data_IF_416299407669
#
_entry.id   IF_416299407669
#
_cell.length_a   1.000
_cell.length_b   1.000
_cell.length_c   1.000
_cell.angle_alpha   90.00
_cell.angle_beta   90.00
_cell.angle_gamma   90.00
#
_symmetry.space_group_name_H-M   'P 1'
#
loop_
_entity.id
_entity.type
_entity.pdbx_description
1 polymer ?
#
# COMPACT_ATOMS: atom_id res chain seq x y z
N UNK A 1 54.46 -26.86 -2.94
CA UNK A 1 54.40 -25.50 -1.98
C UNK A 1 52.31 -25.53 -1.29
N UNK A 2 52.69 -25.46 -0.49
CA UNK A 2 52.03 -25.54 0.66
C UNK A 2 50.35 -24.22 0.41
N UNK A 3 49.54 -24.54 0.35
CA UNK A 3 48.00 -23.79 0.24
C UNK A 3 48.24 -23.16 1.29
N UNK A 4 47.60 -21.67 1.41
CA UNK A 4 46.93 -21.08 2.63
C UNK A 4 45.73 -20.30 2.27
N UNK A 5 44.55 -21.08 2.60
CA UNK A 5 43.42 -20.15 2.51
C UNK A 5 43.41 -20.12 4.04
N UNK A 6 42.56 -18.25 4.31
CA UNK A 6 42.43 -17.77 5.55
C UNK A 6 40.95 -18.33 5.76
N UNK A 7 41.31 -19.25 7.41
CA UNK A 7 39.68 -19.07 8.11
C UNK A 7 39.37 -17.57 8.63
N UNK A 8 38.25 -17.75 8.22
CA UNK A 8 37.48 -16.11 9.15
C UNK A 8 36.87 -16.65 10.34
N UNK A 9 37.13 -16.80 11.34
CA UNK A 9 36.54 -16.73 12.78
C UNK A 9 35.42 -16.05 12.82
N UNK A 10 34.45 -16.89 12.73
CA UNK A 10 33.20 -15.76 13.46
C UNK A 10 32.46 -16.37 14.67
N UNK A 11 33.21 -15.36 15.86
CA UNK A 11 32.43 -15.48 17.38
C UNK A 11 31.26 -14.94 17.20
N UNK A 12 30.08 -15.90 17.89
CA UNK A 12 28.72 -15.40 18.03
C UNK A 12 28.92 -15.32 19.85
N UNK A 13 28.17 -14.26 19.99
CA UNK A 13 27.79 -13.69 20.94
C UNK A 13 28.28 -12.35 21.79
N UNK A 14 27.24 -11.27 20.91
CA UNK A 14 27.24 -9.97 22.24
C UNK A 14 25.59 -10.19 21.36
N UNK A 15 25.11 -10.32 22.49
CA UNK A 15 23.46 -8.84 22.02
C UNK A 15 23.45 -8.08 22.48
N UNK A 16 23.66 -6.80 21.60
CA UNK A 16 23.45 -5.75 21.93
C UNK A 16 21.85 -5.06 21.29
N UNK A 17 21.16 -4.76 22.51
CA UNK A 17 19.87 -4.23 22.45
C UNK A 17 19.99 -2.63 21.48
N UNK A 18 19.62 -2.77 20.99
CA UNK A 18 19.20 -1.12 20.23
C UNK A 18 18.16 -0.44 21.05
N UNK A 19 18.57 0.14 21.58
CA UNK A 19 18.30 1.41 22.91
C UNK A 19 17.69 2.67 21.57
N UNK A 20 16.41 2.90 20.77
CA UNK A 20 15.76 3.89 20.10
C UNK A 20 15.75 4.79 21.33
N UNK A 21 16.64 5.79 20.96
CA UNK A 21 17.13 6.92 21.74
C UNK A 21 16.41 8.23 20.83
N UNK A 22 15.03 8.02 20.47
CA UNK A 22 14.54 9.76 20.09
C UNK A 22 14.30 10.15 21.02
N UNK A 23 15.46 11.37 20.94
CA UNK A 23 15.48 12.37 21.87
C UNK A 23 14.94 13.39 21.25
N UNK A 24 13.65 14.02 22.01
CA UNK A 24 12.96 15.13 21.38
C UNK A 24 13.80 16.39 22.44
N UNK A 25 14.00 17.09 20.94
CA UNK A 25 14.72 18.48 21.45
C UNK A 25 13.36 19.58 21.72
N UNK A 26 13.40 20.07 22.93
CA UNK A 26 12.19 20.95 23.12
C UNK A 26 12.39 22.39 22.53
N UNK A 27 11.54 23.02 21.87
CA UNK A 27 11.90 24.71 22.16
C UNK A 27 12.70 25.20 20.82
N UNK A 28 11.71 25.21 19.41
CA UNK A 28 12.10 26.72 18.92
C UNK A 28 10.43 26.90 18.51
N UNK A 29 9.91 28.21 18.67
CA UNK A 29 8.31 28.45 17.86
C UNK A 29 9.06 28.68 16.53
N UNK A 30 8.22 28.09 15.67
CA UNK A 30 8.30 28.38 14.39
C UNK A 30 7.20 29.15 13.98
N UNK A 31 7.45 30.45 13.59
CA UNK A 31 6.63 31.34 12.86
C UNK A 31 5.08 31.08 12.41
N UNK A 32 4.08 31.46 12.99
CA UNK A 32 2.33 31.32 12.85
C UNK A 32 2.30 32.15 11.35
N UNK A 33 2.09 31.38 10.14
CA UNK A 33 1.52 32.67 9.29
C UNK A 33 0.21 32.96 9.49
N UNK A 34 -0.16 34.33 9.60
CA UNK A 34 -1.84 34.42 9.94
C UNK A 34 -1.79 34.80 8.49
N UNK A 35 -3.23 34.03 8.49
CA UNK A 35 -3.95 33.82 7.54
C UNK A 35 -4.91 32.61 6.78
N UNK A 36 -4.84 31.39 7.55
CA UNK A 36 -6.09 30.41 7.42
C UNK A 36 -6.78 30.05 8.21
N UNK A 37 -7.83 31.01 8.33
CA UNK A 37 -9.53 30.32 9.14
C UNK A 37 -9.82 28.36 8.63
N UNK A 38 -9.99 27.43 9.18
CA UNK A 38 -10.77 26.54 8.83
C UNK A 38 -12.55 26.44 8.77
N UNK A 39 -13.35 26.91 8.26
CA UNK A 39 -14.35 26.91 7.75
C UNK A 39 -15.03 27.45 6.36
N UNK A 40 -16.01 26.48 5.54
CA UNK A 40 -16.74 25.82 4.46
C UNK A 40 -15.56 25.75 3.46
N UNK A 41 -15.91 24.53 3.21
CA UNK A 41 -15.40 23.80 2.01
C UNK A 41 -16.97 23.21 1.24
N UNK A 42 -17.77 24.30 0.48
CA UNK A 42 -18.42 23.80 -0.20
C UNK A 42 -18.17 23.16 -1.54
N UNK A 43 -18.87 21.98 -1.91
CA UNK A 43 -18.41 21.36 -3.09
C UNK A 43 -19.04 21.97 -4.16
N UNK A 44 -17.78 21.90 -5.74
CA UNK A 44 -18.53 22.75 -6.80
C UNK A 44 -17.76 23.93 -7.46
N UNK A 45 -17.53 24.44 -8.32
CA UNK A 45 -17.45 24.76 -9.25
C UNK A 45 -15.92 24.48 -9.80
N UNK A 46 -16.69 23.81 -10.91
CA UNK A 46 -15.34 23.45 -12.09
C UNK A 46 -14.82 24.81 -12.12
N UNK A 47 -13.73 24.55 -12.81
CA UNK A 47 -13.14 25.36 -13.78
C UNK A 47 -12.36 24.23 -14.81
N UNK A 48 -13.20 25.05 -16.04
CA UNK A 48 -12.43 24.02 -17.18
C UNK A 48 -11.59 24.53 -17.96
N UNK A 49 -10.62 23.07 -18.18
CA UNK A 49 -10.44 22.88 -19.12
C UNK A 49 -8.98 23.67 -19.81
N UNK A 50 -8.09 24.01 -19.60
CA UNK A 50 -6.84 24.64 -19.99
C UNK A 50 -5.56 23.28 -20.47
N UNK A 51 -4.74 23.09 -21.47
CA UNK A 51 -3.90 21.85 -20.67
C UNK A 51 -4.50 20.35 -21.57
N UNK A 52 -5.21 20.44 -22.30
CA UNK A 52 -5.57 19.40 -23.43
C UNK A 52 -4.23 19.79 -24.08
N UNK A 53 -3.33 18.91 -24.31
CA UNK A 53 -2.39 18.83 -24.98
C UNK A 53 -2.82 17.90 -26.06
N UNK A 54 -2.28 18.30 -27.56
CA UNK A 54 -2.31 17.82 -28.77
C UNK A 54 -1.31 17.52 -28.96
N UNK A 55 -0.97 15.88 -29.82
CA UNK A 55 0.40 15.72 -30.02
C UNK A 55 0.15 16.39 -31.38
N UNK A 56 1.62 16.96 -31.41
CA UNK A 56 2.25 17.02 -32.62
C UNK A 56 2.87 18.47 -32.72
N UNK A 57 4.72 18.37 -32.92
CA UNK A 57 5.48 19.25 -33.14
C UNK A 57 5.89 20.03 -32.37
N UNK A 58 6.83 18.94 -31.46
CA UNK A 58 8.40 19.71 -31.27
C UNK A 58 9.14 20.50 -32.30
N UNK A 59 8.91 21.34 -32.64
CA UNK A 59 9.66 22.02 -33.44
C UNK A 59 10.99 22.13 -32.72
N UNK A 60 12.21 21.74 -33.28
CA UNK A 60 13.17 21.28 -32.29
C UNK A 60 13.28 23.00 -32.17
N UNK A 61 13.81 22.91 -31.16
CA UNK A 61 14.40 24.07 -30.62
C UNK A 61 15.97 24.54 -31.13
N UNK A 62 15.76 24.95 -31.69
CA UNK A 62 17.75 25.22 -32.19
C UNK A 62 18.68 24.93 -31.32
N UNK A 63 19.39 24.52 -31.16
CA UNK A 63 20.72 24.45 -30.28
C UNK A 63 21.08 25.77 -30.29
N UNK A 64 21.12 26.84 -29.34
CA UNK A 64 21.48 27.93 -29.54
C UNK A 64 22.93 28.05 -30.21
N UNK A 65 23.15 28.50 -31.40
CA UNK A 65 24.26 28.39 -32.45
C UNK A 65 25.34 28.58 -30.33
N UNK A 66 26.15 27.72 -30.77
CA UNK A 66 27.50 27.49 -29.96
C UNK A 66 28.36 28.73 -30.54
N UNK A 67 28.41 29.93 -29.50
CA UNK A 67 28.99 31.53 -29.81
C UNK A 67 30.40 30.83 -30.86
N UNK A 68 30.52 30.86 -31.68
CA UNK A 68 31.59 31.06 -33.08
C UNK A 68 32.24 31.69 -32.16
N UNK A 69 33.68 31.13 -31.93
CA UNK A 69 34.90 31.31 -31.32
C UNK A 69 35.10 32.99 -31.36
N UNK A 70 35.19 33.88 -31.03
CA UNK A 70 36.21 35.40 -30.93
C UNK A 70 37.06 34.99 -31.91
N UNK A 71 36.52 35.05 -33.12
CA UNK A 71 37.86 35.09 -34.43
C UNK A 71 38.78 36.91 -34.19
N UNK A 72 39.65 36.49 -34.13
CA UNK A 72 40.91 37.25 -33.80
C UNK A 72 40.51 38.83 -33.31
N UNK A 73 41.19 38.73 -32.18
CA UNK A 73 41.05 40.18 -31.72
C UNK A 73 42.49 40.54 -32.63
N UNK A 74 42.87 41.19 -33.22
CA UNK A 74 43.17 42.34 -34.02
C UNK A 74 44.70 42.36 -33.51
N UNK A 75 45.78 41.86 -34.22
CA UNK A 75 46.90 42.25 -33.50
C UNK A 75 47.39 43.39 -33.39
N UNK A 76 47.42 44.06 -32.57
CA UNK A 76 47.43 45.21 -31.83
C UNK A 76 49.29 45.16 -32.28
N UNK A 77 49.62 45.33 -33.43
CA UNK A 77 51.05 45.71 -34.13
C UNK A 77 51.27 47.11 -33.49
N UNK A 78 52.42 46.87 -32.27
CA UNK A 78 53.05 47.94 -31.72
C UNK A 78 53.55 49.13 -33.13
N UNK A 79 53.31 50.42 -32.49
CA UNK A 79 53.04 51.75 -33.66
C UNK A 79 54.82 51.23 -33.91
N UNK A 80 55.63 50.96 -33.20
CA UNK A 80 57.39 51.04 -33.01
C UNK A 80 57.85 49.82 -34.41
N UNK A 81 56.96 49.14 -35.26
CA UNK A 81 57.77 48.17 -35.69
C UNK A 81 57.58 48.58 -37.55
N UNK A 82 57.00 49.55 -37.57
CA UNK A 82 57.35 50.14 -39.34
C UNK A 82 58.44 51.35 -39.27
N UNK A 83 59.58 50.85 -38.49
CA UNK A 83 61.13 51.72 -38.73
C UNK A 83 61.52 51.34 -40.05
N UNK A 84 61.00 51.52 -42.01
CA UNK A 84 61.35 51.36 -42.31
C UNK A 84 62.39 51.31 -42.82
N UNK A 85 63.93 50.93 -42.85
CA UNK A 85 64.92 50.84 -43.26
C UNK A 85 65.26 52.03 -44.24
N UNK A 86 65.33 53.42 -44.00
CA UNK A 86 65.96 54.58 -44.98
C UNK A 86 67.01 53.94 -44.97
N UNK A 87 67.81 53.29 -46.73
CA UNK A 87 69.06 52.96 -46.48
C UNK A 87 69.96 54.22 -46.40
N UNK A 88 70.69 54.40 -45.62
CA UNK A 88 71.57 55.22 -45.39
C UNK A 88 72.31 55.60 -46.53
N UNK A 89 71.91 56.58 -47.39
CA UNK A 89 72.43 57.00 -48.66
C UNK A 89 73.68 57.30 -48.07
N UNK A 90 74.58 56.52 -49.36
CA UNK A 90 76.22 56.73 -48.48
C UNK A 90 76.47 58.28 -49.13
N UNK A 91 76.41 58.93 -48.38
CA UNK A 91 77.19 60.33 -48.32
C UNK A 91 78.30 60.36 -49.17
N UNK A 92 78.64 61.01 -50.49
CA UNK A 92 79.06 61.31 -50.95
C UNK A 92 80.94 61.48 -50.47
N UNK A 93 81.24 60.22 -50.31
CA UNK A 93 83.21 60.57 -50.13
C UNK A 93 83.68 61.38 -51.38
N UNK A 94 83.15 62.44 -51.73
CA UNK A 94 83.87 63.23 -52.83
C UNK A 94 83.69 64.65 -52.31
N UNK A 95 85.17 65.05 -52.66
CA UNK A 95 85.40 66.53 -52.60
C UNK A 95 85.85 67.35 -51.46
N UNK A 96 86.57 66.18 -50.43
CA UNK A 96 87.76 67.03 -49.61
C UNK A 96 89.18 67.07 -50.64
N UNK A 97 89.10 67.61 -52.04
CA UNK A 97 90.27 68.64 -52.60
C UNK A 97 90.49 69.73 -51.38
N UNK A 98 91.62 69.58 -50.90
CA UNK A 98 92.09 70.23 -49.87
C UNK A 98 92.58 71.38 -50.88
N UNK A 99 92.09 72.27 -50.66
CA UNK A 99 92.07 73.93 -50.89
C UNK A 99 93.72 74.08 -50.83
N UNK A 100 95.03 73.85 -51.44
CA UNK A 100 96.19 74.10 -51.29
C UNK A 100 95.64 75.86 -51.54
N UNK A 101 95.48 76.44 -50.60
CA UNK A 101 95.42 77.61 -50.03
C UNK A 101 97.29 77.56 -50.14
N UNK A 102 97.54 78.39 -51.42
CA UNK A 102 99.11 79.08 -50.99
C UNK A 102 98.79 80.23 -50.52
N UNK A 103 99.14 79.89 -49.21
CA UNK A 103 99.65 81.18 -48.50
C UNK A 103 100.59 81.34 -48.23
N UNK A 104 101.05 82.73 -49.42
CA UNK A 104 102.08 83.26 -49.67
C UNK A 104 102.54 83.68 -48.61
N UNK A 105 102.74 83.72 -47.67
CA UNK A 105 103.39 84.62 -46.56
C UNK A 105 105.06 85.49 -47.17
N UNK A 106 103.90 86.73 -47.67
CA UNK A 106 105.03 87.76 -47.82
C UNK A 106 105.99 87.94 -46.64
N UNK A 107 106.91 87.61 -45.90
CA UNK A 107 107.55 88.21 -44.98
C UNK A 107 108.16 89.34 -45.37
N UNK A 108 107.94 90.44 -45.42
CA UNK A 108 108.73 91.97 -46.23
C UNK A 108 110.51 91.35 -44.85
N UNK A 109 110.92 91.63 -46.04
CA UNK A 109 112.37 91.82 -45.98
C UNK A 109 113.18 92.05 -45.05
N UNK A 110 113.32 91.87 -43.76
CA UNK A 110 113.97 92.24 -42.48
C UNK A 110 114.79 90.31 -42.64
N UNK A 111 116.17 90.76 -42.79
CA UNK A 111 117.13 89.65 -42.80
C UNK A 111 117.34 89.66 -41.34
N UNK A 112 116.71 88.30 -40.39
CA UNK A 112 116.69 88.69 -38.79
C UNK A 112 117.56 87.17 -39.28
N UNK A 113 119.13 87.47 -38.69
CA UNK A 113 119.93 86.19 -38.65
C UNK A 113 119.40 85.99 -37.67
N UNK A 114 119.07 84.73 -37.28
CA UNK A 114 118.93 83.25 -36.81
C UNK A 114 119.89 82.78 -35.56
N UNK A 115 120.06 83.19 -34.81
CA UNK A 115 121.19 83.10 -33.70
C UNK A 115 120.78 81.54 -33.71
N UNK A 116 122.61 80.60 -33.03
CA UNK A 116 122.27 79.46 -33.09
C UNK A 116 121.51 78.48 -32.03
N UNK A 117 121.55 80.09 -31.31
CA UNK A 117 120.22 79.34 -30.25
C UNK A 117 119.14 79.50 -30.13
N UNK A 118 118.40 80.21 -30.97
CA UNK A 118 116.99 80.25 -32.26
C UNK A 118 116.74 78.58 -32.87
N UNK A 119 117.73 78.39 -33.27
CA UNK A 119 117.72 77.19 -34.15
C UNK A 119 117.43 75.88 -33.48
N UNK A 120 118.03 75.81 -32.00
CA UNK A 120 118.71 74.47 -31.20
C UNK A 120 116.96 74.55 -30.70
N UNK A 121 116.46 75.87 -29.78
CA UNK A 121 115.29 75.59 -29.78
C UNK A 121 114.28 74.64 -30.69
N UNK A 122 114.19 75.98 -31.58
CA UNK A 122 113.23 75.52 -32.58
C UNK A 122 113.15 73.52 -32.83
N UNK A 123 114.41 72.95 -33.02
CA UNK A 123 114.79 71.63 -32.86
C UNK A 123 114.24 71.22 -31.99
N UNK A 124 114.18 71.46 -30.71
CA UNK A 124 113.72 71.02 -29.88
C UNK A 124 112.38 70.80 -29.49
N UNK A 125 112.03 71.80 -30.12
CA UNK A 125 110.30 72.02 -29.83
C UNK A 125 109.60 71.25 -31.35
N UNK A 126 110.69 71.42 -32.32
CA UNK A 126 110.06 70.42 -33.27
C UNK A 126 110.30 69.05 -33.40
N UNK A 127 111.11 68.33 -32.17
CA UNK A 127 111.31 66.83 -32.19
C UNK A 127 110.32 66.40 -30.60
N UNK A 128 110.04 67.43 -29.72
CA UNK A 128 109.11 67.31 -28.56
C UNK A 128 107.91 67.22 -29.41
N UNK A 129 107.69 68.14 -30.91
CA UNK A 129 105.84 67.89 -31.63
C UNK A 129 105.79 66.45 -31.71
N UNK A 130 107.04 65.99 -32.70
CA UNK A 130 107.05 64.54 -33.30
C UNK A 130 107.15 63.84 -32.15
N UNK A 131 107.36 63.98 -31.26
CA UNK A 131 107.17 62.68 -30.03
C UNK A 131 105.74 62.98 -29.89
N UNK A 132 104.67 63.86 -29.43
CA UNK A 132 103.84 63.84 -29.17
C UNK A 132 102.99 63.42 -29.96
N UNK A 133 103.31 63.54 -31.32
CA UNK A 133 102.44 63.34 -32.38
C UNK A 133 102.77 61.51 -32.92
N UNK A 134 103.68 61.11 -32.14
CA UNK A 134 104.04 59.88 -32.14
C UNK A 134 103.37 59.07 -31.44
N UNK A 135 103.11 59.61 -29.61
CA UNK A 135 102.08 59.15 -28.84
C UNK A 135 101.19 59.13 -29.32
N UNK A 136 100.39 60.37 -29.47
CA UNK A 136 98.86 60.41 -29.94
C UNK A 136 98.66 59.95 -31.11
N UNK A 137 99.41 58.83 -32.12
CA UNK A 137 98.92 58.29 -33.32
C UNK A 137 99.06 56.60 -32.35
N UNK A 138 100.10 56.46 -31.40
CA UNK A 138 99.50 55.11 -30.77
C UNK A 138 98.80 55.29 -29.94
N UNK A 139 98.42 56.07 -29.10
CA UNK A 139 97.37 56.15 -28.52
C UNK A 139 95.66 55.72 -29.03
N UNK A 140 96.02 56.64 -30.29
CA UNK A 140 94.45 56.73 -31.49
C UNK A 140 94.46 55.14 -31.92
N UNK A 141 95.89 54.37 -32.27
CA UNK A 141 95.81 52.90 -32.73
C UNK A 141 95.30 52.41 -31.52
N UNK A 142 95.53 52.66 -30.35
CA UNK A 142 94.91 51.97 -29.17
C UNK A 142 93.30 51.72 -28.59
N UNK A 143 93.13 53.31 -29.02
CA UNK A 143 91.60 53.83 -28.71
C UNK A 143 91.04 53.05 -29.87
N UNK A 144 91.52 53.10 -31.60
CA UNK A 144 90.62 52.14 -31.94
C UNK A 144 90.75 50.61 -32.31
N UNK A 145 91.26 49.96 -31.31
CA UNK A 145 91.42 48.32 -31.26
C UNK A 145 90.40 48.37 -30.44
N UNK A 146 90.48 49.17 -29.30
CA UNK A 146 89.65 48.80 -27.66
C UNK A 146 88.24 49.01 -28.36
N UNK A 147 87.65 49.96 -29.19
CA UNK A 147 86.35 50.34 -30.00
C UNK A 147 85.98 49.03 -30.94
N UNK A 148 86.73 48.56 -31.71
CA UNK A 148 86.97 47.55 -32.37
C UNK A 148 86.84 46.22 -31.46
N UNK A 149 87.23 46.04 -30.71
CA UNK A 149 86.76 44.42 -29.81
C UNK A 149 85.67 44.54 -28.48
N UNK A 150 85.32 46.18 -28.31
CA UNK A 150 84.14 46.30 -28.01
C UNK A 150 83.06 46.29 -28.85
N UNK A 151 82.89 46.84 -29.81
CA UNK A 151 82.07 46.43 -31.24
C UNK A 151 82.29 45.11 -31.31
N UNK A 152 82.97 44.30 -31.24
CA UNK A 152 83.02 42.77 -31.49
C UNK A 152 82.17 41.82 -30.09
N UNK A 153 82.72 42.75 -29.24
CA UNK A 153 81.95 42.23 -28.17
C UNK A 153 80.28 42.26 -28.02
N UNK A 154 79.74 43.17 -28.24
CA UNK A 154 78.85 43.94 -28.56
C UNK A 154 77.98 43.21 -29.46
N UNK A 155 78.63 42.40 -30.68
CA UNK A 155 77.86 41.73 -32.13
C UNK A 155 77.56 40.10 -31.24
N UNK A 156 78.64 39.98 -30.74
CA UNK A 156 79.21 38.86 -30.22
C UNK A 156 77.67 38.25 -29.27
N UNK A 157 77.45 39.30 -28.18
CA UNK A 157 76.54 39.26 -27.30
C UNK A 157 74.83 39.59 -27.85
N UNK A 158 75.25 40.41 -28.93
CA UNK A 158 73.36 40.57 -29.72
C UNK A 158 73.25 39.01 -29.49
N UNK A 159 74.04 38.50 -30.94
CA UNK A 159 73.54 37.36 -31.68
C UNK A 159 73.78 36.40 -30.91
N UNK A 160 74.51 36.50 -29.80
CA UNK A 160 73.77 35.41 -29.09
C UNK A 160 72.51 35.39 -28.15
N UNK A 161 71.98 36.57 -28.03
CA UNK A 161 71.18 36.62 -27.46
C UNK A 161 69.79 36.44 -28.16
N UNK A 162 69.58 37.14 -29.39
CA UNK A 162 69.12 36.70 -30.87
C UNK A 162 69.01 35.01 -31.35
N UNK A 163 70.09 34.39 -30.99
CA UNK A 163 69.88 32.93 -31.20
C UNK A 163 69.08 32.32 -29.95
N UNK A 164 69.38 32.78 -28.77
CA UNK A 164 68.22 32.21 -27.64
C UNK A 164 67.47 32.20 -27.69
N UNK A 165 66.74 33.61 -27.92
CA UNK A 165 65.41 34.29 -28.20
C UNK A 165 64.65 33.62 -29.36
N UNK A 166 65.54 33.36 -30.34
CA UNK A 166 64.78 32.08 -31.62
C UNK A 166 64.57 30.63 -31.13
N UNK A 167 65.32 30.21 -30.45
CA UNK A 167 65.59 28.93 -29.50
C UNK A 167 64.17 28.93 -28.74
N UNK A 168 64.07 29.81 -27.64
CA UNK A 168 62.86 29.93 -26.85
C UNK A 168 61.67 30.00 -27.62
N UNK A 169 61.20 31.03 -28.84
CA UNK A 169 60.14 30.91 -29.43
C UNK A 169 59.71 30.03 -30.46
N UNK A 170 60.75 29.28 -30.80
CA UNK A 170 60.83 28.08 -31.46
C UNK A 170 60.14 26.62 -30.32
N UNK A 171 61.14 26.42 -29.23
CA UNK A 171 60.64 25.14 -28.33
C UNK A 171 58.88 25.98 -27.75
N UNK A 172 58.53 27.31 -27.30
CA UNK A 172 57.15 27.98 -27.04
C UNK A 172 56.17 27.62 -28.22
N UNK A 173 56.55 27.54 -29.76
CA UNK A 173 55.77 26.91 -30.71
C UNK A 173 55.42 25.88 -30.78
N UNK A 174 56.21 24.52 -30.51
CA UNK A 174 56.41 23.36 -30.52
C UNK A 174 55.22 22.55 -29.20
N UNK A 175 55.39 23.43 -27.94
CA UNK A 175 54.75 23.37 -27.18
C UNK A 175 53.66 23.83 -27.28
N UNK A 176 53.08 24.77 -27.92
CA UNK A 176 51.67 25.55 -28.36
C UNK A 176 50.94 24.13 -28.87
N UNK A 177 51.72 23.61 -30.19
CA UNK A 177 50.93 23.11 -31.29
C UNK A 177 50.92 21.28 -30.51
N UNK A 178 51.64 20.92 -29.43
CA UNK A 178 51.44 20.12 -28.87
C UNK A 178 50.49 19.95 -28.02
N UNK A 179 50.57 20.86 -27.02
CA UNK A 179 49.21 21.29 -26.56
C UNK A 179 47.96 21.51 -27.09
N UNK A 180 47.84 22.21 -28.25
CA UNK A 180 46.61 21.98 -28.91
C UNK A 180 46.49 20.72 -29.46
N UNK A 181 46.70 19.69 -29.76
CA UNK A 181 46.61 18.51 -30.20
C UNK A 181 45.96 17.73 -29.43
N UNK A 182 46.65 17.50 -28.01
CA UNK A 182 46.33 16.73 -26.87
C UNK A 182 44.68 17.68 -26.24
N UNK A 183 44.85 19.36 -26.43
CA UNK A 183 43.31 19.48 -26.39
C UNK A 183 42.33 18.88 -27.63
N UNK A 184 42.90 18.43 -29.01
CA UNK A 184 41.69 18.35 -29.73
C UNK A 184 41.47 16.65 -29.11
N UNK A 185 42.58 15.89 -29.15
CA UNK A 185 42.21 14.34 -28.70
C UNK A 185 41.47 14.34 -27.16
N UNK A 186 41.93 15.41 -26.47
CA UNK A 186 40.66 14.92 -25.08
C UNK A 186 39.37 15.52 -25.36
N UNK A 187 39.41 16.19 -26.24
CA UNK A 187 37.90 16.69 -26.76
C UNK A 187 37.11 15.43 -27.49
N UNK A 188 38.11 15.10 -28.31
CA UNK A 188 37.32 14.13 -29.03
C UNK A 188 37.04 12.57 -28.33
N UNK A 189 37.93 12.11 -27.04
CA UNK A 189 37.65 11.29 -25.78
C UNK A 189 36.42 11.73 -25.34
N UNK A 190 36.57 12.55 -24.36
CA UNK A 190 35.71 12.99 -23.83
C UNK A 190 33.84 13.06 -24.81
N UNK A 191 34.11 13.99 -26.13
CA UNK A 191 32.74 13.42 -27.08
C UNK A 191 31.92 11.88 -27.20
N UNK A 192 33.54 11.16 -27.22
CA UNK A 192 32.77 9.66 -27.14
C UNK A 192 32.92 9.11 -26.09
N UNK A 193 33.08 9.40 -25.35
CA UNK A 193 32.67 8.98 -23.95
C UNK A 193 31.32 9.35 -23.40
N UNK A 194 30.99 10.65 -23.38
CA UNK A 194 29.57 11.12 -23.41
C UNK A 194 28.33 9.98 -24.49
N UNK A 195 28.54 9.74 -26.11
CA UNK A 195 27.92 9.49 -26.76
C UNK A 195 27.87 8.15 -26.70
N UNK A 196 28.72 7.13 -25.81
CA UNK A 196 28.62 6.16 -25.53
C UNK A 196 27.82 6.02 -24.35
N UNK A 197 27.67 6.87 -23.26
CA UNK A 197 27.09 6.65 -21.76
C UNK A 197 25.62 7.52 -22.23
N UNK A 198 25.50 8.15 -22.99
CA UNK A 198 24.43 8.44 -23.54
C UNK A 198 23.63 7.45 -24.14
N UNK A 199 23.99 6.84 -25.16
CA UNK A 199 23.46 5.42 -26.19
C UNK A 199 23.33 4.49 -25.06
N UNK A 200 24.07 4.08 -23.90
CA UNK A 200 23.64 3.02 -22.99
C UNK A 200 22.35 3.27 -22.07
N UNK A 201 22.71 4.62 -22.04
CA UNK A 201 21.71 5.24 -21.06
C UNK A 201 20.28 5.13 -21.61
N UNK A 202 20.21 5.79 -22.57
CA UNK A 202 18.85 5.29 -24.12
C UNK A 202 18.40 3.90 -23.97
N UNK A 203 19.69 3.14 -23.82
CA UNK A 203 19.24 1.97 -24.18
C UNK A 203 18.16 1.31 -22.88
N UNK A 204 18.73 1.91 -21.58
CA UNK A 204 18.31 1.32 -20.47
C UNK A 204 17.10 1.86 -20.52
N UNK A 205 17.17 3.31 -20.16
CA UNK A 205 15.14 3.88 -20.30
C UNK A 205 14.40 3.30 -21.32
N UNK A 206 15.04 3.25 -22.60
CA UNK A 206 13.93 1.81 -23.58
C UNK A 206 13.98 0.52 -22.65
N UNK A 207 14.25 -0.16 -22.44
CA UNK A 207 14.19 -1.12 -21.57
C UNK A 207 13.08 -1.05 -20.20
N UNK A 208 13.41 0.00 -19.63
CA UNK A 208 12.95 -0.15 -18.77
C UNK A 208 11.26 0.62 -18.98
N UNK A 209 11.21 1.60 -19.63
CA UNK A 209 10.20 1.86 -20.54
C UNK A 209 8.98 0.50 -20.96
N UNK A 210 9.53 -0.23 -21.72
CA UNK A 210 9.37 -1.57 -22.50
C UNK A 210 8.94 -2.65 -21.13
N UNK A 211 9.57 -3.20 -20.33
CA UNK A 211 9.37 -3.78 -19.04
C UNK A 211 8.11 -2.84 -18.17
N UNK A 212 8.13 -1.82 -18.22
CA UNK A 212 6.59 -0.86 -17.51
C UNK A 212 5.51 -1.05 -18.52
N UNK A 213 5.90 -1.20 -20.11
CA UNK A 213 4.50 -1.32 -20.44
C UNK A 213 3.81 -2.46 -20.46
N UNK A 214 4.98 -3.87 -20.06
CA UNK A 214 4.67 -5.47 -20.11
C UNK A 214 3.69 -5.77 -18.64
N UNK A 215 4.67 -5.12 -17.89
CA UNK A 215 4.03 -5.47 -16.52
C UNK A 215 2.63 -4.38 -16.14
N UNK A 216 2.29 -3.49 -17.09
CA UNK A 216 1.09 -2.66 -17.27
C UNK A 216 -0.22 -3.21 -17.60
N UNK A 217 0.21 -4.44 -18.72
CA UNK A 217 -0.58 -4.66 -19.25
C UNK A 217 -0.68 -6.28 -18.94
N UNK A 218 0.41 -6.74 -18.04
CA UNK A 218 -0.07 -7.96 -17.20
C UNK A 218 -1.07 -7.71 -16.05
N UNK A 219 -0.68 -6.82 -15.03
CA UNK A 219 -1.75 -5.99 -14.29
C UNK A 219 -2.76 -5.48 -14.51
N UNK A 220 -3.06 -5.25 -15.84
CA UNK A 220 -4.27 -4.92 -16.37
C UNK A 220 -5.33 -6.51 -16.46
N UNK A 221 -4.63 -6.96 -17.22
CA UNK A 221 -5.01 -8.74 -17.22
C UNK A 221 -5.47 -9.45 -15.48
N UNK A 222 -4.80 -9.43 -15.10
CA UNK A 222 -4.80 -9.69 -13.59
C UNK A 222 -6.06 -8.85 -13.14
N UNK A 223 -6.46 -7.74 -12.94
CA UNK A 223 -7.52 -7.31 -12.89
C UNK A 223 -8.99 -7.33 -13.36
N UNK A 224 -8.49 -7.75 -14.30
CA UNK A 224 -10.00 -8.23 -15.66
C UNK A 224 -10.16 -9.80 -15.10
N UNK A 225 -9.53 -10.43 -14.54
CA UNK A 225 -9.70 -12.08 -14.18
C UNK A 225 -9.73 -11.79 -12.61
N UNK A 226 -9.72 -11.17 -12.05
CA UNK A 226 -10.09 -10.72 -10.69
C UNK A 226 -11.27 -10.37 -10.49
N UNK A 227 -11.72 -9.38 -11.32
CA UNK A 227 -12.97 -8.97 -11.69
C UNK A 227 -13.81 -9.75 -12.11
N UNK A 228 -13.85 -10.55 -12.85
CA UNK A 228 -14.53 -11.83 -13.45
C UNK A 228 -14.44 -12.81 -12.64
N UNK A 229 -13.73 -13.47 -11.96
CA UNK A 229 -13.58 -14.32 -10.49
C UNK A 229 -14.52 -13.68 -9.52
N UNK A 230 -14.49 -12.91 -9.23
CA UNK A 230 -15.67 -12.19 -7.97
C UNK A 230 -16.73 -11.71 -8.29
N UNK A 231 -16.98 -11.66 -9.40
CA UNK A 231 -18.59 -11.69 -9.98
C UNK A 231 -19.16 -12.88 -10.21
N UNK A 232 -18.30 -13.69 -10.96
CA UNK A 232 -18.73 -15.14 -11.11
C UNK A 232 -18.89 -16.08 -9.60
N UNK A 233 -18.01 -15.58 -8.67
CA UNK A 233 -18.07 -16.53 -7.53
C UNK A 233 -19.01 -15.59 -6.95
N UNK A 234 -19.36 -14.65 -6.68
CA UNK A 234 -20.53 -13.62 -5.83
C UNK A 234 -22.15 -14.56 -6.36
N UNK A 235 -22.07 -14.72 -7.82
CA UNK A 235 -22.95 -14.97 -8.62
C UNK A 235 -23.38 -16.17 -7.98
N UNK A 236 -22.47 -17.42 -8.22
CA UNK A 236 -23.00 -18.67 -7.69
C UNK A 236 -22.61 -19.07 -6.33
N UNK A 237 -22.35 -17.97 -5.16
CA UNK A 237 -22.75 -17.85 -4.09
C UNK A 237 -24.34 -17.46 -3.64
N UNK A 238 -24.59 -15.92 -4.78
CA UNK A 238 -25.74 -16.07 -4.31
C UNK A 238 -27.07 -16.83 -4.76
N UNK A 239 -26.68 -17.47 -6.32
CA UNK A 239 -27.54 -18.30 -6.48
C UNK A 239 -27.76 -19.84 -5.79
N UNK A 240 -26.85 -20.34 -5.28
CA UNK A 240 -26.48 -21.37 -4.38
C UNK A 240 -27.23 -21.18 -2.84
N UNK A 241 -27.31 -19.74 -2.54
CA UNK A 241 -27.89 -19.76 -1.26
C UNK A 241 -29.49 -19.45 -1.60
N UNK A 242 -29.94 -18.51 -2.74
CA UNK A 242 -31.39 -18.54 -3.19
C UNK A 242 -31.96 -19.77 -2.80
N UNK A 243 -31.12 -20.77 -4.08
CA UNK A 243 -31.28 -22.40 -4.09
C UNK A 243 -31.85 -23.03 -2.68
N UNK A 244 -30.64 -22.60 -2.03
CA UNK A 244 -30.93 -23.15 -0.23
C UNK A 244 -31.82 -22.68 0.60
N UNK A 245 -32.26 -21.42 0.72
CA UNK A 245 -33.42 -20.90 1.09
C UNK A 245 -34.80 -21.07 0.59
N UNK A 246 -35.19 -21.48 -1.00
CA UNK A 246 -35.75 -21.98 -1.37
C UNK A 246 -36.57 -23.14 -0.89
N UNK A 247 -35.04 -24.45 -1.09
CA UNK A 247 -35.44 -25.44 -0.56
C UNK A 247 -35.78 -25.62 0.67
N UNK A 248 -35.11 -24.47 1.96
CA UNK A 248 -35.70 -24.41 3.24
C UNK A 248 -36.78 -24.19 3.19
N UNK A 249 -37.34 -22.96 2.96
CA UNK A 249 -38.47 -22.83 2.63
C UNK A 249 -40.10 -24.14 1.92
N UNK A 250 -39.87 -25.02 1.19
CA UNK A 250 -40.13 -25.70 0.56
C UNK A 250 -40.65 -26.49 1.74
N UNK A 251 -39.78 -27.09 2.79
CA UNK A 251 -38.87 -28.30 3.89
C UNK A 251 -40.36 -27.42 4.94
N UNK A 252 -39.89 -26.43 5.04
CA UNK A 252 -41.15 -25.51 6.00
C UNK A 252 -42.13 -25.84 5.68
N UNK A 253 -42.87 -25.12 4.31
CA UNK A 253 -43.75 -25.51 4.08
C UNK A 253 -44.40 -26.67 4.13
N UNK A 254 -44.24 -27.83 4.11
CA UNK A 254 -44.46 -29.23 3.66
C UNK A 254 -44.16 -29.92 5.77
N UNK A 255 -43.12 -29.44 6.38
CA UNK A 255 -43.59 -30.28 7.52
C UNK A 255 -44.73 -29.00 8.49
N UNK A 256 -45.02 -27.71 7.36
CA UNK A 256 -46.70 -27.37 8.47
C UNK A 256 -47.50 -27.99 8.02
N UNK A 257 -47.40 -28.20 6.45
CA UNK A 257 -48.85 -29.18 5.75
C UNK A 257 -49.02 -30.93 6.85
N UNK A 258 -47.64 -31.23 7.28
CA UNK A 258 -47.62 -33.03 7.78
C UNK A 258 -47.88 -32.41 9.73
N UNK A 259 -47.70 -31.38 9.95
CA UNK A 259 -48.17 -30.90 11.42
C UNK A 259 -49.64 -30.97 11.46
N UNK A 260 -50.27 -30.51 10.65
CA UNK A 260 -52.04 -29.61 10.62
C UNK A 260 -52.34 -30.93 10.30
N UNK A 261 -51.59 -31.86 9.18
CA UNK A 261 -52.52 -33.15 8.98
C UNK A 261 -52.35 -33.99 10.50
N UNK A 262 -51.58 -34.35 10.99
CA UNK A 262 -51.06 -34.80 12.24
C UNK A 262 -51.84 -34.37 13.60
N UNK A 263 -52.19 -33.19 13.53
CA UNK A 263 -53.42 -32.61 14.35
C UNK A 263 -54.45 -33.00 14.33
N UNK A 264 -55.03 -32.66 12.96
CA UNK A 264 -56.32 -33.51 12.54
C UNK A 264 -56.54 -34.98 12.58
N UNK A 265 -55.63 -35.84 12.05
CA UNK A 265 -55.72 -37.35 12.58
C UNK A 265 -55.82 -37.12 14.25
N UNK A 266 -55.23 -36.46 14.83
CA UNK A 266 -55.14 -36.64 16.28
C UNK A 266 -56.74 -36.39 16.98
N UNK A 267 -57.28 -35.12 16.23
CA UNK A 267 -58.67 -34.69 16.70
C UNK A 267 -59.14 -35.38 16.33
N UNK A 268 -59.32 -36.24 15.16
CA UNK A 268 -59.93 -37.15 14.59
C UNK A 268 -60.11 -38.32 15.66
N UNK A 269 -58.88 -38.81 15.91
CA UNK A 269 -58.83 -40.07 16.86
C UNK A 269 -59.53 -39.85 18.00
N UNK A 270 -59.44 -38.22 18.96
CA UNK A 270 -59.99 -37.71 20.34
C UNK A 270 -61.43 -37.91 20.15
N UNK A 271 -62.12 -37.50 18.88
CA UNK A 271 -63.60 -37.70 18.90
C UNK A 271 -63.89 -39.34 18.80
N UNK A 272 -63.07 -39.75 18.35
CA UNK A 272 -63.70 -41.63 18.37
C UNK A 272 -63.28 -41.97 19.42
N UNK A 273 -62.26 -41.45 20.24
CA UNK A 273 -62.17 -42.27 21.70
C UNK A 273 -63.55 -41.85 22.67
N UNK A 274 -63.81 -40.39 22.55
CA UNK A 274 -64.78 -39.42 22.98
C UNK A 274 -66.12 -40.36 22.54
N UNK A 275 -66.40 -40.72 21.40
CA UNK A 275 -67.67 -41.26 20.99
C UNK A 275 -67.92 -42.67 21.67
N UNK A 276 -66.81 -43.56 21.68
CA UNK A 276 -66.54 -44.77 21.93
C UNK A 276 -66.28 -44.64 23.57
N UNK A 277 -65.83 -43.50 24.32
CA UNK A 277 -66.35 -43.65 25.92
C UNK A 277 -67.58 -43.25 26.34
N UNK A 278 -68.53 -42.48 25.46
CA UNK A 278 -69.51 -42.10 25.66
C UNK A 278 -70.70 -43.08 25.71
N UNK A 279 -70.30 -44.16 24.55
CA UNK A 279 -71.48 -45.41 24.09
C UNK A 279 -70.80 -46.66 25.25
N UNK A 280 -69.76 -46.32 25.90
CA UNK A 280 -69.56 -47.14 26.63
C UNK A 280 -69.77 -46.71 27.95
N UNK A 281 -70.40 -45.43 28.11
CA UNK A 281 -70.87 -44.76 29.58
C UNK A 281 -72.51 -45.01 29.24
N UNK A 282 -72.95 -44.92 28.47
CA UNK A 282 -74.50 -45.17 28.11
C UNK A 282 -74.29 -46.83 28.46
N UNK A 283 -73.92 -48.11 27.89
CA UNK A 283 -74.15 -49.35 27.98
C UNK A 283 -74.01 -49.66 29.29
N UNK A 284 -73.12 -48.90 29.79
CA UNK A 284 -72.67 -49.30 31.22
C UNK A 284 -73.71 -48.64 32.17
N UNK A 285 -74.44 -47.35 31.84
CA UNK A 285 -75.78 -47.16 32.58
C UNK A 285 -76.73 -47.92 32.09
N UNK A 286 -77.07 -48.63 30.64
CA UNK A 286 -77.96 -49.41 30.77
C UNK A 286 -77.51 -50.96 30.96
N UNK A 287 -76.67 -51.14 31.82
CA UNK A 287 -75.97 -52.03 32.42
C UNK A 287 -76.75 -52.43 33.86
N UNK A 288 -76.30 -51.35 34.21
CA UNK A 288 -76.81 -50.77 35.75
C UNK A 288 -78.50 -50.87 35.48
N UNK A 289 -78.74 -50.62 35.00
CA UNK A 289 -80.42 -50.10 34.45
C UNK A 289 -80.71 -51.63 34.61
N UNK A 290 -80.46 -52.70 33.48
CA UNK A 290 -80.50 -53.67 33.43
C UNK A 290 -80.41 -54.94 34.57
N UNK A 291 -79.24 -54.52 35.47
CA UNK A 291 -79.52 -54.99 36.68
C UNK A 291 -79.95 -54.47 37.88
N UNK A 292 -80.46 -53.26 37.83
CA UNK A 292 -81.83 -53.41 38.64
C UNK A 292 -82.83 -53.48 38.75
N UNK A 293 -83.40 -53.57 36.89
CA UNK A 293 -84.66 -54.47 36.58
C UNK A 293 -84.39 -55.61 37.44
N UNK A 294 -83.61 -56.34 36.77
CA UNK A 294 -83.48 -57.82 37.26
C UNK A 294 -83.56 -57.74 38.71
N UNK A 295 -82.96 -57.21 39.44
CA UNK A 295 -83.31 -57.40 40.74
C UNK A 295 -84.65 -57.16 41.08
N UNK A 296 -85.10 -56.18 40.86
CA UNK A 296 -86.46 -55.75 41.09
C UNK A 296 -87.70 -56.88 40.68
N UNK A 297 -87.29 -57.13 39.41
CA UNK A 297 -87.67 -58.85 39.28
C UNK A 297 -87.47 -59.86 39.77
N UNK A 298 -86.62 -60.10 40.72
CA UNK A 298 -86.00 -61.08 41.38
C UNK A 298 -86.82 -60.88 42.68
N UNK A 299 -87.04 -59.33 42.96
CA UNK A 299 -87.84 -59.12 44.70
C UNK A 299 -89.26 -59.00 44.37
N UNK A 300 -89.87 -58.90 42.60
CA UNK A 300 -90.89 -58.45 42.61
C UNK A 300 -91.97 -60.20 42.67
N UNK A 301 -90.73 -61.18 42.24
CA UNK A 301 -90.85 -62.37 41.92
C UNK A 301 -90.88 -63.61 43.19
N UNK A 302 -89.78 -62.85 44.49
CA UNK A 302 -89.64 -62.92 46.30
C UNK A 302 -91.15 -62.63 46.43
N UNK A 303 -91.66 -61.60 46.06
CA UNK A 303 -92.52 -60.94 46.79
C UNK A 303 -93.99 -61.50 46.95
N UNK A 304 -94.06 -61.59 45.65
CA UNK A 304 -95.19 -62.90 45.13
C UNK A 304 -94.99 -63.92 45.59
N UNK A 305 -93.65 -64.97 46.00
CA UNK A 305 -93.68 -66.04 46.50
C UNK A 305 -94.01 -65.83 48.18
N UNK A 306 -93.65 -64.83 48.82
CA UNK A 306 -93.69 -64.30 50.45
C UNK A 306 -95.40 -64.30 50.40
N UNK A 307 -95.92 -63.38 49.16
CA UNK A 307 -97.47 -63.32 49.41
C UNK A 307 -98.24 -64.96 49.12
N UNK A 308 -97.95 -65.49 48.66
CA UNK A 308 -98.72 -67.10 47.95
C UNK A 308 -98.28 -67.75 49.35
N UNK A 309 -97.02 -67.78 49.88
CA UNK A 309 -96.70 -68.27 51.26
C UNK A 309 -97.81 -68.08 52.42
N UNK A 310 -98.02 -66.67 52.54
CA UNK A 310 -99.14 -66.29 53.54
C UNK A 310 -100.58 -66.35 53.06
N UNK A 311 -101.00 -66.91 51.94
CA UNK A 311 -102.37 -66.92 51.89
C UNK A 311 -102.02 -68.14 51.84
N UNK A 312 -101.18 -69.42 51.80
CA UNK A 312 -101.14 -70.52 52.60
C UNK A 312 -101.05 -70.73 53.84
N UNK A 313 -100.32 -70.31 54.65
CA UNK A 313 -100.83 -69.56 56.02
C UNK A 313 -102.12 -69.11 56.24
N UNK A 314 -102.45 -68.39 55.24
CA UNK A 314 -104.35 -67.92 56.17
C UNK A 314 -104.97 -69.10 55.58
N UNK A 315 -105.34 -70.21 54.31
CA UNK A 315 -105.48 -70.98 54.05
C UNK A 315 -105.75 -72.00 55.71
N UNK A 316 -104.86 -72.09 56.20
CA UNK A 316 -104.42 -72.95 57.27
C UNK A 316 -105.18 -72.78 58.40
N UNK A 317 -105.02 -71.16 58.49
CA UNK A 317 -105.94 -70.55 59.69
C UNK A 317 -107.16 -70.93 59.85
N UNK A 318 -107.97 -70.73 58.18
CA UNK A 318 -109.34 -70.69 57.87
C UNK A 318 -109.43 -72.12 58.17
N UNK A 319 -109.29 -73.14 58.11
CA UNK A 319 -108.92 -74.32 58.11
C UNK A 319 -109.24 -75.07 59.91
N UNK A 320 -108.08 -74.65 60.18
CA UNK A 320 -108.78 -74.46 61.82
C UNK A 320 -109.89 -73.62 62.20
N UNK A 321 -109.95 -72.78 62.22
CA UNK A 321 -111.23 -72.08 62.53
C UNK A 321 -112.56 -72.97 62.26
N UNK A 322 -112.75 -73.91 60.77
CA UNK A 322 -113.81 -74.15 60.75
C UNK A 322 -113.85 -75.84 61.12
N UNK A 323 -112.64 -76.12 61.72
CA UNK A 323 -112.72 -77.19 62.31
C UNK A 323 -113.25 -77.19 64.06
N UNK A 324 -113.05 -76.01 64.80
CA UNK A 324 -113.28 -75.59 65.70
C UNK A 324 -114.77 -75.25 65.75
N UNK A 325 -115.49 -75.00 64.71
CA UNK A 325 -116.79 -74.34 64.83
C UNK A 325 -117.64 -75.94 64.80
N UNK A 326 -116.67 -76.80 63.91
CA UNK A 326 -117.50 -78.00 63.99
C UNK A 326 -117.64 -78.88 65.24
N UNK A 327 -116.87 -78.59 65.94
CA UNK A 327 -116.56 -79.65 68.02
C UNK A 327 -117.49 -78.35 68.34
N UNK A 328 -117.58 -77.22 68.41
CA UNK A 328 -119.08 -76.12 68.83
C UNK A 328 -120.41 -76.80 68.37
N UNK A 329 -120.82 -77.57 67.01
CA UNK A 329 -121.99 -77.59 66.56
C UNK A 329 -122.04 -79.18 67.41
N UNK A 330 -121.49 -80.23 67.37
CA UNK A 330 -121.96 -81.46 68.02
C UNK A 330 -121.51 -81.34 69.70
N UNK A 331 -120.94 -80.52 70.30
CA UNK A 331 -121.09 -80.45 71.78
C UNK A 331 -123.16 -79.70 71.56
N UNK A 332 -123.19 -78.90 71.26
CA UNK A 332 -124.69 -78.59 71.05
C UNK A 332 -125.82 -79.68 70.62
N UNK A 333 -125.46 -80.41 69.58
CA UNK A 333 -126.28 -81.37 69.83
C UNK A 333 -125.80 -82.61 70.59
N UNK A 334 -125.16 -82.75 71.16
CA UNK A 334 -125.15 -83.44 72.51
C UNK A 334 -125.58 -83.08 73.61
N UNK A 335 -125.72 -81.75 74.33
CA UNK A 335 -126.42 -81.11 75.27
C UNK A 335 -128.15 -81.30 74.76
N UNK A 336 -128.78 -81.24 73.84
CA UNK A 336 -130.08 -81.53 73.52
C UNK A 336 -130.60 -83.07 73.58
N UNK A 337 -129.38 -83.80 73.13
CA UNK A 337 -129.63 -85.23 73.40
C UNK A 337 -130.17 -85.43 74.87
N UNK A 338 -129.26 -84.87 76.11
CA UNK A 338 -129.16 -85.26 77.15
C UNK A 338 -130.10 -84.58 77.97
N UNK A 339 -130.43 -83.06 77.08
CA UNK A 339 -131.66 -82.62 77.80
C UNK A 339 -133.14 -83.44 77.37
N UNK A 340 -133.11 -83.85 76.44
CA UNK A 340 -134.24 -84.62 75.99
C UNK A 340 -134.33 -85.95 76.80
N UNK A 341 -133.28 -86.65 77.10
CA UNK A 341 -133.17 -87.75 77.96
C UNK A 341 -133.65 -87.21 79.70
N UNK A 342 -133.30 -86.65 80.25
CA UNK A 342 -133.90 -86.07 81.49
C UNK A 342 -135.29 -85.29 81.68
N UNK A 343 -135.76 -85.01 80.52
CA UNK A 343 -137.23 -84.56 80.49
C UNK A 343 -137.84 -86.57 80.40
N UNK A 344 -137.67 -87.65 79.74
CA UNK A 344 -138.36 -88.87 79.81
C UNK A 344 -138.06 -89.25 80.95
N UNK A 345 -136.80 -89.13 81.51
CA UNK A 345 -137.05 -89.45 83.03
C UNK A 345 -137.55 -88.73 84.13
N UNK A 346 -137.97 -87.66 84.05
CA UNK A 346 -138.51 -87.30 85.07
C UNK A 346 -140.07 -87.44 84.54
N UNK A 347 -140.65 -87.76 83.02
CA UNK A 347 -142.09 -88.28 82.79
C UNK A 347 -142.36 -89.51 83.11
N UNK A 348 -141.67 -90.72 83.16
CA UNK A 348 -141.19 -91.87 83.82
C UNK A 348 -141.33 -91.97 85.30
N UNK A 349 -141.02 -91.04 86.37
CA UNK A 349 -140.93 -90.66 87.80
C UNK A 349 -142.13 -90.40 88.02
N UNK A 350 -142.99 -89.78 86.96
CA UNK A 350 -144.66 -89.20 87.90
C UNK A 350 -145.42 -90.41 87.76
N UNK A 351 -145.22 -91.64 86.30
CA UNK A 351 -145.93 -92.84 86.32
C UNK A 351 -145.80 -93.54 87.40
N UNK A 352 -144.93 -93.80 88.05
CA UNK A 352 -144.45 -94.30 89.52
C UNK A 352 -145.42 -94.25 90.95
N UNK A 353 -145.72 -93.75 90.80
CA UNK A 353 -146.36 -92.69 92.16
C UNK A 353 -148.03 -92.76 92.43
N UNK A 354 -148.89 -93.37 90.97
CA UNK A 354 -150.59 -93.35 90.96
C UNK A 354 -150.34 -94.69 91.14
N UNK A 355 -149.55 -95.86 91.52
CA UNK A 355 -150.12 -97.05 91.84
C UNK A 355 -149.72 -97.87 92.51
N UNK A 356 -150.54 -97.88 94.05
CA UNK A 356 -149.40 -99.14 95.14
C UNK A 356 -150.10 -98.86 96.62
N UNK A 357 -151.29 -99.26 96.83
CA UNK A 357 -151.96 -98.94 97.82
C UNK A 357 -151.23 -100.67 98.32
N UNK A 358 -150.75 -100.99 99.53
CA UNK A 358 -151.01 -102.10 100.35
C UNK A 358 -150.35 -102.02 101.49
#
# INVERSE_FOLDING_TARGET
METYSPTVDIDPVRGSEVRSGWQLYPGYPMPMYPGMYPGSWQPGHYYPDAWMGGPGNYMHSPIPPIPQGYGATPQVVPEWATTNETPLRPEAREGAQGARRNISLSMGGNIFEWTEEDKVEIIELLKESKEQLAAMLTDKARVDQELRELQAQFYKMQCSLESKLQQQIHQAREMIEQLETDRQIAIAEMKQQVHEENERKDGEILRLRSQAHSLGQENFQLKERIEKLEIASTDQLEKARANQLAKARAIFKRLKAEKSEAIAKGESRLKEYGNKMKVEKENLQLAKARAIFKRLKAEKSEAIAKGESRLKEYGNKMKVEENLQKQGNDFQNMERAVNQLQMKLAQSEEIYLAEGDV
#
